data_IF_425271975828
#
_entry.id   IF_425271975828
#
_cell.length_a   1.000
_cell.length_b   1.000
_cell.length_c   1.000
_cell.angle_alpha   90.00
_cell.angle_beta   90.00
_cell.angle_gamma   90.00
#
_symmetry.space_group_name_H-M   'P 1'
#
loop_
_entity.id
_entity.type
_entity.pdbx_description
1 polymer ?
#
# COMPACT_ATOMS: atom_id res chain seq x y z
N UNK A 1 0.43 -19.68 2.31
CA UNK A 1 1.63 -19.83 1.73
C UNK A 1 2.83 -18.31 3.43
N UNK A 2 3.61 -18.28 3.30
CA UNK A 2 4.39 -17.64 4.15
C UNK A 2 4.15 -16.11 4.01
N UNK A 3 4.57 -15.51 5.07
CA UNK A 3 4.49 -13.64 4.94
C UNK A 3 5.85 -13.16 5.23
N UNK A 4 6.64 -12.60 4.22
CA UNK A 4 8.18 -12.55 4.67
C UNK A 4 7.91 -11.10 5.58
N UNK A 5 7.24 -10.31 5.71
CA UNK A 5 7.46 -8.75 6.23
C UNK A 5 5.65 -9.32 6.96
N UNK A 6 6.33 -8.57 8.10
CA UNK A 6 4.83 -8.32 9.33
C UNK A 6 4.24 -6.92 8.98
N UNK A 7 4.63 -6.25 8.09
CA UNK A 7 4.15 -4.72 7.60
C UNK A 7 4.33 -4.76 6.01
N UNK A 8 4.00 -4.51 4.58
CA UNK A 8 4.45 -4.13 3.75
C UNK A 8 3.91 -2.73 3.57
N UNK A 9 2.81 -2.64 3.76
CA UNK A 9 2.39 -1.22 3.32
C UNK A 9 0.92 -0.60 4.61
N UNK A 10 0.96 0.60 4.57
CA UNK A 10 0.25 0.93 5.71
C UNK A 10 -1.10 1.70 4.76
N UNK A 11 -1.69 1.68 5.43
CA UNK A 11 -3.12 2.41 5.24
C UNK A 11 -3.98 3.60 5.98
N UNK A 12 -3.99 4.57 5.69
CA UNK A 12 -4.45 5.97 6.71
C UNK A 12 -5.20 6.40 6.01
N UNK A 13 -6.23 6.77 6.65
CA UNK A 13 -7.43 8.25 6.57
C UNK A 13 -6.91 9.58 7.26
N UNK A 14 -6.44 10.13 7.01
CA UNK A 14 -6.53 11.82 7.53
C UNK A 14 -7.01 12.65 7.26
N UNK A 15 -7.31 13.75 8.24
CA UNK A 15 -8.56 14.69 8.25
C UNK A 15 -8.01 16.00 7.70
N UNK A 16 -8.29 17.45 7.74
CA UNK A 16 -8.04 18.70 7.23
C UNK A 16 -6.55 18.95 8.40
N UNK A 17 -7.09 18.24 9.79
CA UNK A 17 -5.94 18.97 10.39
C UNK A 17 -4.22 18.11 10.24
N UNK A 18 -4.68 16.80 10.10
CA UNK A 18 -3.59 16.17 9.90
C UNK A 18 -3.62 14.93 10.92
N UNK A 19 -4.90 14.80 11.42
CA UNK A 19 -4.91 13.80 12.51
C UNK A 19 -5.40 12.39 11.59
N UNK A 20 -4.93 11.24 12.12
CA UNK A 20 -5.36 9.89 11.36
C UNK A 20 -6.80 9.20 12.01
N UNK A 21 -7.63 9.63 11.31
CA UNK A 21 -9.10 9.14 11.84
C UNK A 21 -9.25 7.09 11.98
N UNK A 22 -8.55 6.67 10.64
CA UNK A 22 -8.31 5.09 10.89
C UNK A 22 -7.27 4.97 10.35
N UNK A 23 -6.83 3.75 10.65
CA UNK A 23 -5.45 3.15 10.21
C UNK A 23 -5.70 1.61 9.70
N UNK A 24 -5.57 0.97 8.34
CA UNK A 24 -5.48 0.20 8.34
C UNK A 24 -3.73 -0.60 7.77
N UNK A 25 -3.82 -1.80 8.32
CA UNK A 25 -2.37 -2.13 8.02
C UNK A 25 -2.52 -3.67 7.02
N UNK A 26 -1.67 -3.99 6.17
CA UNK A 26 -0.76 -5.03 5.54
C UNK A 26 0.27 -5.71 5.62
N UNK A 27 -0.06 -6.25 6.17
CA UNK A 27 1.25 -7.42 6.47
C UNK A 27 1.17 -8.22 4.89
N UNK A 28 3.03 -8.03 4.84
CA UNK A 28 3.31 -8.55 3.01
C UNK A 28 2.34 -9.82 3.06
N UNK A 29 1.46 -10.07 2.11
CA UNK A 29 1.72 -11.55 1.72
C UNK A 29 2.97 -12.22 0.90
N UNK A 30 2.55 -13.18 0.46
CA UNK A 30 4.30 -13.56 -0.15
C UNK A 30 4.46 -12.68 -1.27
N UNK A 31 5.83 -12.28 -1.31
CA UNK A 31 6.22 -11.47 -2.39
C UNK A 31 6.61 -12.71 -3.45
N UNK A 32 5.83 -12.36 -4.66
CA UNK A 32 5.73 -12.90 -5.92
C UNK A 32 5.76 -12.00 -7.22
N UNK A 33 6.12 -12.75 -8.51
CA UNK A 33 6.17 -11.94 -9.83
C UNK A 33 4.50 -12.14 -10.33
N UNK A 34 3.87 -11.00 -9.27
CA UNK A 34 2.15 -11.41 -10.48
C UNK A 34 1.82 -11.18 -11.76
N UNK A 35 2.67 -9.72 -12.08
CA UNK A 35 2.58 -9.17 -13.30
C UNK A 35 4.00 -9.21 -13.93
N UNK A 36 4.46 -8.94 -15.06
CA UNK A 36 5.66 -8.16 -15.69
C UNK A 36 5.27 -7.80 -17.01
N UNK A 37 6.48 -6.81 -17.26
CA UNK A 37 6.85 -6.07 -18.45
C UNK A 37 7.04 -7.03 -19.68
N UNK A 38 6.63 -7.00 -20.90
CA UNK A 38 7.12 -7.79 -21.69
C UNK A 38 8.58 -7.74 -21.90
N UNK A 39 8.74 -9.72 -22.03
CA UNK A 39 10.15 -10.03 -22.39
C UNK A 39 10.40 -10.29 -20.95
N UNK A 40 10.16 -9.60 -19.56
CA UNK A 40 10.73 -9.98 -18.68
C UNK A 40 10.00 -11.28 -18.11
N UNK A 41 10.93 -12.22 -17.56
CA UNK A 41 10.58 -13.36 -17.10
C UNK A 41 9.96 -13.59 -15.48
N UNK A 42 9.33 -14.19 -14.59
CA UNK A 42 9.21 -13.92 -13.44
C UNK A 42 9.63 -15.20 -12.36
N UNK A 43 10.97 -15.06 -11.90
CA UNK A 43 11.61 -15.99 -10.56
C UNK A 43 11.33 -16.08 -9.72
N UNK A 44 9.94 -15.38 -8.92
CA UNK A 44 9.85 -15.42 -7.77
C UNK A 44 8.40 -16.03 -7.65
N UNK A 45 7.67 -16.84 -6.72
CA UNK A 45 6.42 -17.30 -6.33
C UNK A 45 6.13 -17.93 -5.48
N UNK A 46 5.10 -17.89 -4.62
CA UNK A 46 4.84 -18.21 -3.30
C UNK A 46 4.09 -19.50 -3.53
N UNK A 47 4.30 -20.84 -4.37
CA UNK A 47 3.63 -22.21 -4.51
C UNK A 47 5.03 -22.87 -3.78
N UNK A 48 4.20 -23.58 -2.76
CA UNK A 48 5.08 -24.76 -2.34
C UNK A 48 6.58 -24.36 -1.60
N UNK A 49 6.41 -23.08 -0.75
CA UNK A 49 7.58 -22.97 0.09
C UNK A 49 8.91 -22.02 -0.46
N UNK A 50 8.73 -21.56 -2.01
CA UNK A 50 9.47 -21.18 -2.60
C UNK A 50 10.54 -20.11 -2.30
N UNK A 51 11.34 -19.60 -2.49
CA UNK A 51 11.81 -18.43 -2.03
C UNK A 51 10.88 -17.04 -2.76
N UNK A 52 10.48 -16.48 -1.97
CA UNK A 52 9.75 -14.52 -1.80
C UNK A 52 11.13 -14.04 -2.40
N UNK A 53 10.21 -12.89 -3.22
CA UNK A 53 10.90 -11.79 -3.81
C UNK A 53 10.35 -11.11 -4.99
N UNK A 54 10.28 -9.94 -5.46
CA UNK A 54 9.92 -9.02 -6.61
C UNK A 54 10.95 -8.99 -7.78
N UNK A 55 10.95 -8.93 -8.56
CA UNK A 55 12.34 -9.17 -9.39
C UNK A 55 11.85 -7.35 -10.17
N UNK A 56 13.10 -7.13 -10.83
CA UNK A 56 13.20 -5.85 -11.28
C UNK A 56 12.38 -5.71 -12.54
N UNK A 57 11.39 -4.84 -12.85
CA UNK A 57 10.09 -4.90 -13.70
C UNK A 57 8.60 -6.02 -13.58
N UNK A 58 8.99 -6.41 -12.72
CA UNK A 58 8.07 -7.25 -12.31
C UNK A 58 7.11 -6.18 -10.84
N UNK A 59 5.80 -7.21 -11.02
CA UNK A 59 5.03 -6.38 -9.63
C UNK A 59 4.04 -7.59 -9.37
N UNK A 60 3.81 -6.98 -7.97
CA UNK A 60 3.54 -7.96 -6.55
C UNK A 60 1.61 -7.30 -6.63
N UNK A 61 0.88 -7.83 -6.95
CA UNK A 61 -0.56 -7.06 -7.10
C UNK A 61 -1.57 -8.14 -6.13
N UNK A 62 -2.16 -7.60 -5.24
CA UNK A 62 -2.86 -7.72 -4.53
C UNK A 62 -4.26 -6.90 -4.81
N UNK A 63 -5.18 -8.00 -5.14
CA UNK A 63 -6.70 -7.60 -5.80
C UNK A 63 -7.51 -7.41 -4.43
N UNK A 64 -8.93 -6.84 -5.06
CA UNK A 64 -9.46 -6.51 -4.23
C UNK A 64 -10.32 -7.02 -2.87
N UNK A 65 -10.42 -8.28 -3.58
CA UNK A 65 -10.87 -9.83 -2.66
C UNK A 65 -10.69 -10.49 -2.07
N UNK A 66 -8.86 -9.99 -1.73
CA UNK A 66 -8.60 -10.69 -0.94
C UNK A 66 -8.50 -10.18 0.43
N UNK A 67 -8.53 -10.99 1.37
CA UNK A 67 -9.19 -10.76 2.83
C UNK A 67 -7.93 -9.46 3.71
N UNK A 68 -8.40 -8.68 4.70
CA UNK A 68 -7.59 -7.47 5.06
C UNK A 68 -6.94 -6.52 3.91
N UNK A 69 -7.60 -6.20 2.80
CA UNK A 69 -7.29 -5.25 1.62
C UNK A 69 -8.02 -4.41 2.09
N UNK A 70 -8.29 -3.53 3.27
CA UNK A 70 -9.66 -2.49 3.73
C UNK A 70 -9.24 -1.76 4.68
N UNK A 71 -9.28 -0.50 4.76
CA UNK A 71 -9.47 0.12 6.01
C UNK A 71 -10.74 0.26 6.14
N UNK A 72 -11.11 -0.20 7.49
CA UNK A 72 -12.35 0.09 8.43
C UNK A 72 -12.68 1.55 8.79
N UNK A 73 -13.84 1.93 7.80
CA UNK A 73 -13.74 3.41 7.62
C UNK A 73 -15.74 3.38 8.74
N UNK A 74 -16.34 2.58 9.92
CA UNK A 74 -17.46 2.17 10.00
C UNK A 74 -17.68 3.57 10.91
N UNK A 75 -16.61 4.09 11.81
CA UNK A 75 -16.65 5.37 12.52
C UNK A 75 -16.31 6.88 11.82
N UNK A 76 -15.77 6.84 10.75
CA UNK A 76 -15.48 7.88 10.22
C UNK A 76 -17.18 8.41 9.72
N UNK A 77 -17.37 9.93 9.62
CA UNK A 77 -18.44 10.57 9.54
C UNK A 77 -18.30 11.28 7.80
N UNK A 78 -19.42 11.76 7.11
CA UNK A 78 -19.54 11.93 5.53
C UNK A 78 -18.60 12.74 5.53
N UNK A 79 -17.59 13.05 4.69
CA UNK A 79 -16.62 14.35 4.30
C UNK A 79 -15.50 14.16 3.38
N UNK A 80 -14.53 14.93 3.63
CA UNK A 80 -13.40 14.99 2.94
C UNK A 80 -12.14 14.29 3.21
N UNK A 81 -11.13 13.67 3.46
CA UNK A 81 -10.17 13.37 3.73
C UNK A 81 -9.16 13.45 2.71
N UNK A 82 -7.65 13.56 3.31
CA UNK A 82 -6.59 12.80 2.65
C UNK A 82 -6.56 11.17 3.07
N UNK A 83 -6.04 10.45 1.81
CA UNK A 83 -5.98 8.77 1.47
C UNK A 83 -4.57 8.77 1.77
N UNK A 84 -4.19 7.55 2.38
CA UNK A 84 -2.53 7.22 2.24
C UNK A 84 -2.27 5.97 2.12
N UNK A 85 -1.85 5.90 0.94
CA UNK A 85 -0.90 4.47 1.21
C UNK A 85 0.61 4.39 1.62
N UNK A 86 1.34 4.16 2.45
CA UNK A 86 2.53 3.77 2.22
C UNK A 86 3.24 2.41 2.34
N UNK A 87 4.44 2.19 1.08
CA UNK A 87 5.26 0.94 0.70
C UNK A 87 6.53 0.83 1.42
N UNK A 88 6.35 -0.41 1.73
CA UNK A 88 7.81 -0.36 2.68
C UNK A 88 7.94 0.83 3.88
N UNK A 89 7.39 1.00 4.71
CA UNK A 89 7.43 1.68 5.88
C UNK A 89 8.11 2.29 6.99
N UNK A 90 8.78 1.25 7.21
CA UNK A 90 9.70 0.78 8.08
C UNK A 90 11.40 0.85 7.53
N UNK A 91 11.07 0.52 6.35
CA UNK A 91 12.69 0.75 5.49
C UNK A 91 13.39 0.09 5.88
N UNK A 92 12.68 -1.73 6.21
CA UNK A 92 13.12 -3.08 6.34
C UNK A 92 13.92 -3.62 5.01
N UNK A 93 13.78 -2.84 4.17
CA UNK A 93 14.22 -3.31 2.45
C UNK A 93 14.83 -2.18 2.19
N UNK A 94 16.25 -2.68 1.60
CA UNK A 94 16.83 -1.34 1.09
C UNK A 94 16.30 -1.15 -0.74
N UNK A 95 16.14 -0.14 -0.59
CA UNK A 95 15.52 0.79 -2.02
C UNK A 95 16.69 2.23 -2.25
N UNK A 96 16.79 2.10 -4.00
CA UNK A 96 17.76 2.69 -4.64
C UNK A 96 17.32 4.70 -4.04
N UNK A 97 16.05 4.47 -3.61
CA UNK A 97 15.34 5.81 -3.05
C UNK A 97 13.74 5.68 -2.38
N UNK A 98 13.04 6.36 -1.61
CA UNK A 98 12.11 6.32 -0.83
C UNK A 98 10.94 7.21 -1.15
N UNK A 99 11.55 7.98 -2.73
CA UNK A 99 10.85 9.48 -2.97
C UNK A 99 9.37 9.20 -3.31
N UNK A 100 8.61 7.52 -3.78
CA UNK A 100 8.03 7.66 -4.35
C UNK A 100 7.12 6.23 -3.65
N UNK A 101 7.37 5.94 -2.53
CA UNK A 101 6.61 5.23 -1.47
C UNK A 101 5.81 5.18 -1.05
N UNK A 102 5.01 6.91 -1.10
CA UNK A 102 3.98 7.11 -0.65
C UNK A 102 2.65 7.55 -1.47
N UNK A 103 1.71 6.70 -1.95
CA UNK A 103 0.38 7.41 -2.48
C UNK A 103 -0.49 8.12 -1.64
N UNK A 104 -0.61 8.94 -2.08
CA UNK A 104 -1.72 10.47 -1.51
C UNK A 104 -2.82 10.69 -2.61
N UNK A 105 -4.20 10.22 -2.14
CA UNK A 105 -5.28 10.95 -2.81
C UNK A 105 -6.06 11.22 -2.26
N UNK A 106 -7.28 12.39 -2.72
CA UNK A 106 -8.44 13.21 -1.88
C UNK A 106 -9.50 11.79 -1.94
N UNK A 107 -10.03 11.52 -0.74
CA UNK A 107 -10.78 10.83 -0.41
C UNK A 107 -12.25 11.64 -0.14
N UNK A 108 -13.31 11.16 -1.11
CA UNK A 108 -14.60 11.43 -0.69
C UNK A 108 -15.44 10.87 -0.41
N UNK A 109 -15.71 10.89 0.75
CA UNK A 109 -17.00 9.93 1.74
C UNK A 109 -18.26 10.62 1.83
N UNK A 110 -19.76 9.72 1.11
CA UNK A 110 -20.52 10.68 1.37
C UNK A 110 -21.28 10.02 2.17
N UNK A 111 -21.46 8.76 2.66
CA UNK A 111 -21.94 7.98 3.77
C UNK A 111 -22.42 7.21 3.12
N UNK A 112 -22.63 7.17 1.98
CA UNK A 112 -23.13 6.35 1.16
C UNK A 112 -21.94 5.37 -0.09
N UNK A 113 -21.26 6.04 -0.53
CA UNK A 113 -20.06 5.76 -1.47
C UNK A 113 -18.66 6.59 -0.75
N UNK A 114 -17.56 6.19 -1.23
CA UNK A 114 -16.34 6.71 -1.40
C UNK A 114 -15.74 6.46 -2.50
N UNK A 115 -14.87 7.69 -2.92
CA UNK A 115 -14.08 7.97 -4.38
C UNK A 115 -12.76 8.79 -3.92
N UNK A 116 -12.16 8.18 -4.53
CA UNK A 116 -10.65 8.62 -4.86
C UNK A 116 -10.26 9.24 -5.73
N UNK A 117 -9.79 10.76 -5.44
CA UNK A 117 -8.77 11.30 -6.94
C UNK A 117 -7.96 11.87 -6.80
N UNK A 118 -7.35 12.14 -7.68
CA UNK A 118 -6.28 13.27 -7.97
C UNK A 118 -5.30 12.35 -6.95
N UNK A 119 -4.75 11.29 -7.11
CA UNK A 119 -3.75 10.13 -6.61
C UNK A 119 -2.68 10.54 -7.18
N UNK A 120 -1.62 10.57 -6.39
CA UNK A 120 -0.16 10.79 -6.97
C UNK A 120 1.14 10.37 -5.63
N UNK A 121 1.74 9.96 -6.48
CA UNK A 121 3.27 10.01 -5.53
C UNK A 121 4.00 10.97 -4.48
N UNK A 122 4.44 10.80 -3.43
CA UNK A 122 5.00 11.10 -2.53
C UNK A 122 6.05 10.75 -1.96
N UNK A 123 7.04 11.75 -1.72
CA UNK A 123 7.99 11.20 -0.67
C UNK A 123 8.04 10.54 0.64
N UNK A 124 8.56 9.32 1.29
CA UNK A 124 8.03 8.70 2.64
C UNK A 124 9.52 9.76 3.49
N UNK A 125 10.19 10.15 3.10
CA UNK A 125 10.58 10.81 4.11
C UNK A 125 10.22 12.65 4.40
N UNK A 126 9.75 12.99 3.09
CA UNK A 126 9.27 14.36 2.95
C UNK A 126 7.41 14.08 4.09
N UNK A 127 7.03 12.95 3.79
CA UNK A 127 6.45 12.62 4.65
C UNK A 127 6.39 12.53 6.35
N UNK A 128 7.23 12.17 6.50
CA UNK A 128 7.94 12.06 8.19
C UNK A 128 8.67 12.64 8.59
N UNK A 129 8.98 13.98 7.98
CA UNK A 129 9.71 15.07 8.57
C UNK A 129 8.96 16.06 9.47
N UNK A 130 9.37 16.12 10.60
CA UNK A 130 8.36 16.43 12.10
C UNK A 130 7.97 17.66 11.94
#
# INVERSE_FOLDING_TARGET
HYHSMEIFAHYDIIDRNGTRLAQGSKASFCLEDSACDQGVHPQFNCKGYAEQGLSVNCSDNYLFDIDCQWIDITDIKPGEYEFLIEINPDMLVAESNFDNNVVSCRLYYSGFFASLRNCHYKSLLDFRKP
#
